data_IF_975401814629
#
_entry.id   IF_975401814629
#
_cell.length_a   1.000
_cell.length_b   1.000
_cell.length_c   1.000
_cell.angle_alpha   90.00
_cell.angle_beta   90.00
_cell.angle_gamma   90.00
#
_symmetry.space_group_name_H-M   'P 1'
#
loop_
_entity.id
_entity.type
_entity.pdbx_description
1 polymer ?
#
# COMPACT_ATOMS: atom_id res chain seq x y z
N UNK A 1 21.01 -6.58 14.48
CA UNK A 1 21.49 -4.61 14.61
C UNK A 1 21.74 -4.93 13.03
N UNK A 2 20.81 -4.31 12.25
CA UNK A 2 21.30 -3.68 10.69
C UNK A 2 21.46 -2.19 10.78
N UNK A 3 23.11 -2.82 10.83
CA UNK A 3 24.17 -0.89 10.72
C UNK A 3 24.60 -0.96 9.42
N UNK A 4 24.02 -0.37 8.84
CA UNK A 4 24.70 0.23 7.41
C UNK A 4 23.72 -0.59 5.87
N UNK A 5 22.20 -0.72 5.57
CA UNK A 5 21.58 -0.23 4.47
C UNK A 5 21.38 0.97 4.43
N UNK A 6 21.59 1.27 2.92
CA UNK A 6 21.29 2.93 2.20
C UNK A 6 20.11 2.81 2.56
N UNK A 7 19.23 3.83 3.24
CA UNK A 7 18.11 3.99 3.31
C UNK A 7 17.37 4.35 1.33
N UNK A 8 16.56 3.08 0.89
CA UNK A 8 16.50 2.98 -0.36
C UNK A 8 15.12 4.29 -0.85
N UNK A 9 15.78 4.84 -2.28
CA UNK A 9 14.57 5.80 -2.37
C UNK A 9 12.73 5.59 -2.17
N UNK A 10 12.33 4.14 -2.39
CA UNK A 10 11.33 3.38 -1.85
C UNK A 10 10.83 3.71 -0.73
N UNK A 11 12.09 3.34 0.50
CA UNK A 11 11.54 3.87 1.89
C UNK A 11 11.62 5.01 2.31
N UNK A 12 11.94 6.22 1.17
CA UNK A 12 11.93 7.63 1.95
C UNK A 12 10.51 7.95 0.74
N UNK A 13 10.41 7.58 -0.25
CA UNK A 13 9.09 7.78 -0.87
C UNK A 13 7.71 7.25 -0.09
N UNK A 14 8.07 5.72 0.47
CA UNK A 14 6.64 5.43 1.09
C UNK A 14 6.31 6.00 2.51
N UNK A 15 7.29 6.32 2.95
CA UNK A 15 7.15 7.75 4.11
C UNK A 15 6.32 8.35 3.88
N UNK A 16 7.27 9.20 3.07
CA UNK A 16 6.81 10.98 2.63
C UNK A 16 5.32 10.83 2.06
N UNK A 17 4.61 10.14 1.54
CA UNK A 17 3.74 9.37 0.65
C UNK A 17 2.60 9.36 1.89
N UNK A 18 3.03 8.70 2.72
CA UNK A 18 1.98 7.95 3.58
C UNK A 18 1.51 9.43 4.20
N UNK A 19 2.26 9.91 4.73
CA UNK A 19 2.55 11.55 5.18
C UNK A 19 1.81 12.29 5.05
N UNK A 20 1.91 12.63 3.53
CA UNK A 20 1.34 13.64 2.58
C UNK A 20 -0.32 13.64 2.75
N UNK A 21 -0.50 11.88 2.20
CA UNK A 21 -2.01 11.73 2.31
C UNK A 21 -2.70 11.97 3.56
N UNK A 22 -1.68 11.44 4.30
CA UNK A 22 -2.39 11.77 6.20
C UNK A 22 -2.95 13.04 6.73
N UNK A 23 -1.69 14.14 6.30
CA UNK A 23 -2.31 15.57 5.78
C UNK A 23 -3.32 16.28 5.58
N UNK A 24 -3.45 15.88 3.99
CA UNK A 24 -4.26 16.22 3.28
C UNK A 24 -5.42 15.65 3.39
N UNK A 25 -5.76 14.24 4.01
CA UNK A 25 -6.93 13.84 4.93
C UNK A 25 -8.09 15.05 6.02
N UNK A 26 -6.48 15.42 6.69
CA UNK A 26 -6.65 16.01 7.95
C UNK A 26 -7.43 17.61 7.54
N UNK A 27 -6.30 18.16 6.26
CA UNK A 27 -6.66 19.57 5.99
C UNK A 27 -7.90 19.52 4.80
N UNK A 28 -8.79 18.53 4.44
CA UNK A 28 -9.78 18.74 3.98
C UNK A 28 -10.95 17.67 4.87
N UNK A 29 -10.79 18.03 6.13
CA UNK A 29 -11.93 17.18 7.33
C UNK A 29 -12.28 15.77 6.70
N UNK A 30 -11.80 14.87 5.66
CA UNK A 30 -11.88 13.79 5.43
C UNK A 30 -12.19 12.46 6.26
N UNK A 31 -13.38 11.79 6.15
CA UNK A 31 -13.61 11.10 7.47
C UNK A 31 -12.95 9.47 7.17
N UNK A 32 -12.50 9.33 6.07
CA UNK A 32 -11.75 8.16 5.39
C UNK A 32 -10.70 8.58 4.74
N UNK A 33 -9.79 7.38 4.54
CA UNK A 33 -9.03 7.30 3.67
C UNK A 33 -8.63 5.54 2.92
N UNK A 34 -8.76 6.14 1.65
CA UNK A 34 -8.86 4.91 0.50
C UNK A 34 -8.12 4.54 -0.26
N UNK A 35 -7.07 3.45 -0.42
CA UNK A 35 -5.84 3.20 -1.30
C UNK A 35 -6.48 2.18 -2.11
N UNK A 36 -5.80 1.45 -3.56
CA UNK A 36 -5.85 0.94 -4.66
C UNK A 36 -5.20 -0.28 -4.26
N UNK A 37 -4.62 -0.64 -3.02
CA UNK A 37 -4.09 -2.08 -2.95
C UNK A 37 -4.88 -3.13 -3.42
N UNK A 38 -4.79 -4.07 -4.00
CA UNK A 38 -5.38 -5.39 -4.51
C UNK A 38 -4.99 -6.70 -3.29
N UNK A 39 -5.87 -7.88 -3.69
CA UNK A 39 -5.94 -8.84 -3.14
C UNK A 39 -4.04 -9.39 -3.50
N UNK A 40 -3.27 -9.38 -4.47
CA UNK A 40 -1.96 -9.32 -5.13
C UNK A 40 -0.87 -8.92 -3.88
N UNK A 41 -0.93 -7.93 -3.84
CA UNK A 41 -0.98 -7.03 -3.00
C UNK A 41 -0.66 -7.01 -1.28
N UNK A 42 -2.02 -7.62 -1.00
CA UNK A 42 -2.28 -8.41 0.33
C UNK A 42 -1.70 -9.35 0.60
N UNK A 43 -1.57 -10.29 -0.70
CA UNK A 43 -0.92 -11.36 -0.37
C UNK A 43 0.44 -11.70 -0.24
N UNK A 44 1.19 -10.65 -0.92
CA UNK A 44 2.41 -9.96 -1.17
C UNK A 44 3.27 -9.21 0.10
N UNK A 45 2.22 -8.85 0.57
CA UNK A 45 2.96 -8.12 2.29
C UNK A 45 2.81 -9.34 2.91
N UNK A 46 1.52 -10.43 3.14
CA UNK A 46 1.46 -10.87 4.24
C UNK A 46 3.18 -12.41 4.07
N UNK A 47 2.71 -12.41 3.18
CA UNK A 47 4.01 -14.06 2.90
C UNK A 47 5.71 -12.89 2.86
N UNK A 48 5.49 -12.13 2.55
CA UNK A 48 6.81 -10.96 3.07
C UNK A 48 7.08 -10.73 4.77
N UNK A 49 5.99 -10.32 5.49
CA UNK A 49 5.79 -10.65 7.23
C UNK A 49 5.92 -11.99 7.26
N UNK A 50 5.56 -12.89 7.53
CA UNK A 50 5.33 -14.19 7.68
C UNK A 50 6.79 -14.58 7.34
N UNK A 51 7.61 -14.85 6.09
CA UNK A 51 8.47 -15.01 6.07
C UNK A 51 10.13 -14.39 6.92
N UNK A 52 9.63 -13.50 7.27
CA UNK A 52 10.51 -12.21 8.12
C UNK A 52 10.74 -12.46 9.64
N UNK A 53 9.47 -13.53 9.94
CA UNK A 53 9.31 -14.19 11.17
C UNK A 53 8.71 -12.68 12.26
N UNK A 54 7.97 -11.80 11.23
CA UNK A 54 7.32 -10.62 12.25
C UNK A 54 5.87 -10.50 12.65
N UNK A 55 5.57 -11.55 13.43
CA UNK A 55 4.27 -12.09 14.16
C UNK A 55 3.49 -10.55 14.30
N UNK A 56 4.54 -9.37 14.80
CA UNK A 56 3.38 -8.45 15.21
C UNK A 56 3.28 -7.06 14.21
N UNK A 57 3.77 -7.72 12.38
CA UNK A 57 3.45 -7.05 11.26
C UNK A 57 2.47 -7.58 10.56
N UNK A 58 2.55 -9.13 11.20
CA UNK A 58 0.94 -10.37 10.63
C UNK A 58 -0.48 -9.49 11.38
N UNK A 59 -0.33 -9.24 12.42
CA UNK A 59 -1.47 -8.77 13.38
C UNK A 59 -1.76 -7.64 12.28
N UNK A 60 -0.92 -6.53 12.31
CA UNK A 60 -1.46 -5.03 11.58
C UNK A 60 -1.87 -5.43 10.52
N UNK A 61 -2.11 -6.39 9.42
CA UNK A 61 -2.50 -6.41 8.59
C UNK A 61 -4.31 -6.43 8.88
N UNK A 62 -4.73 -7.06 10.11
CA UNK A 62 -6.25 -6.98 10.18
C UNK A 62 -6.87 -4.94 10.38
N UNK A 63 -8.12 -5.22 9.58
CA UNK A 63 -8.30 -3.94 9.85
C UNK A 63 -8.71 -3.53 10.83
N UNK A 64 -8.19 -1.77 10.82
CA UNK A 64 -8.17 -0.75 11.98
C UNK A 64 -10.01 -0.72 12.77
N UNK A 65 -9.79 -1.14 14.22
CA UNK A 65 -11.17 -1.06 14.55
C UNK A 65 -12.08 0.30 15.54
N UNK A 66 -10.51 0.95 15.51
CA UNK A 66 -10.29 2.39 16.48
C UNK A 66 -11.02 3.38 15.55
N UNK A 67 -11.63 3.76 16.50
CA UNK A 67 -13.01 5.28 16.22
C UNK A 67 -12.37 6.24 16.07
N UNK A 68 -11.34 6.71 16.70
CA UNK A 68 -10.55 7.93 17.04
C UNK A 68 -9.33 8.85 15.90
N UNK A 69 -9.03 7.65 15.10
CA UNK A 69 -8.12 7.55 13.84
C UNK A 69 -8.94 7.51 12.43
N UNK A 70 -7.97 8.51 11.74
CA UNK A 70 -8.53 8.52 10.47
C UNK A 70 -8.46 7.23 9.86
N UNK A 71 -9.61 6.45 9.12
CA UNK A 71 -9.98 5.42 8.97
C UNK A 71 -9.23 5.45 7.55
N UNK A 72 -8.22 3.89 7.39
CA UNK A 72 -8.07 3.42 6.26
C UNK A 72 -8.71 2.45 5.57
N UNK A 73 -8.69 2.81 4.29
CA UNK A 73 -9.26 0.77 3.99
C UNK A 73 -8.96 0.91 2.89
N UNK A 74 -9.39 -0.65 2.18
CA UNK A 74 -8.44 -1.15 0.71
C UNK A 74 -9.45 -1.78 0.17
N UNK A 75 -10.61 -1.39 -0.75
CA UNK A 75 -11.90 -1.58 -1.19
C UNK A 75 -11.16 -2.95 -2.45
N UNK A 76 -10.48 -2.90 -2.77
CA UNK A 76 -9.62 -3.80 -3.82
C UNK A 76 -8.89 -5.24 -3.01
N UNK A 77 -8.93 -5.21 -1.79
CA UNK A 77 -7.62 -6.20 -1.07
C UNK A 77 -8.70 -7.61 -1.37
N UNK A 78 -9.55 -7.59 -1.51
CA UNK A 78 -10.21 -9.42 -2.05
C UNK A 78 -10.56 -9.28 -3.85
N UNK A 79 -9.66 -8.71 -4.96
CA UNK A 79 -10.01 -8.53 -5.70
C UNK A 79 -8.42 -8.39 -6.49
N UNK A 80 -8.42 -9.49 -7.65
CA UNK A 80 -6.85 -9.77 -8.36
C UNK A 80 -6.49 -8.46 -9.09
N UNK A 81 -5.46 -8.15 -9.12
CA UNK A 81 -4.72 -7.18 -10.09
C UNK A 81 -4.97 -7.58 -11.41
N UNK A 82 -5.25 -8.40 -12.14
CA UNK A 82 -5.73 -8.66 -12.94
C UNK A 82 -6.98 -8.41 -13.62
N UNK A 83 -8.10 -8.74 -12.90
CA UNK A 83 -9.86 -8.41 -12.77
C UNK A 83 -9.67 -6.31 -12.66
N UNK A 84 -9.04 -5.96 -12.26
CA UNK A 84 -8.87 -4.97 -11.76
C UNK A 84 -8.91 -4.22 -13.21
N UNK A 85 -7.17 -4.16 -13.69
CA UNK A 85 -6.58 -4.04 -15.18
C UNK A 85 -7.74 -4.43 -16.39
N UNK A 86 -8.36 -5.81 -15.94
CA UNK A 86 -9.44 -5.84 -17.12
C UNK A 86 -10.76 -4.81 -17.06
N UNK A 87 -11.34 -4.63 -16.08
CA UNK A 87 -12.35 -3.86 -15.82
C UNK A 87 -11.80 -2.15 -16.00
N UNK A 88 -10.62 -2.07 -15.69
CA UNK A 88 -10.37 -0.61 -16.22
C UNK A 88 -10.15 -0.75 -17.94
N UNK A 89 -9.68 -1.49 -18.45
CA UNK A 89 -9.24 -1.54 -20.01
C UNK A 89 -10.80 -1.72 -20.28
N UNK A 90 -11.56 -2.18 -20.49
CA UNK A 90 -13.14 -2.51 -20.40
C UNK A 90 -14.34 -1.13 -20.11
N UNK A 91 -13.73 -0.51 -19.94
CA UNK A 91 -14.41 0.83 -19.02
C UNK A 91 -13.75 2.03 -19.80
N UNK A 92 -12.64 1.92 -20.60
CA UNK A 92 -11.73 3.17 -21.06
C UNK A 92 -11.12 4.08 -19.84
N UNK A 93 -11.25 3.40 -18.74
CA UNK A 93 -10.19 4.19 -17.96
C UNK A 93 -9.23 4.12 -17.68
N UNK A 94 -8.57 5.76 -18.03
CA UNK A 94 -6.77 5.81 -18.23
C UNK A 94 -5.90 5.41 -16.81
N UNK A 95 -5.06 4.08 -17.05
CA UNK A 95 -4.07 3.83 -15.81
C UNK A 95 -2.75 4.32 -16.26
N UNK A 96 -1.97 3.78 -15.49
CA UNK A 96 -0.63 4.01 -15.73
C UNK A 96 0.45 3.14 -16.05
N UNK A 97 0.98 3.42 -17.08
CA UNK A 97 1.38 1.67 -17.97
C UNK A 97 2.82 1.92 -17.29
N UNK A 98 3.76 3.13 -17.58
CA UNK A 98 5.07 3.18 -17.43
C UNK A 98 5.68 2.34 -15.70
N UNK A 99 6.19 1.82 -15.31
CA UNK A 99 6.88 1.56 -13.99
C UNK A 99 7.66 2.82 -12.97
N UNK A 100 7.55 2.69 -12.01
CA UNK A 100 8.67 3.91 -11.34
C UNK A 100 9.90 3.49 -11.95
N UNK A 101 11.25 4.40 -12.10
CA UNK A 101 12.47 3.88 -12.46
C UNK A 101 13.17 3.47 -11.18
N UNK A 102 12.34 3.60 -10.14
CA UNK A 102 13.06 3.25 -9.01
C UNK A 102 12.30 1.90 -8.34
N UNK A 103 11.39 1.57 -8.90
CA UNK A 103 10.85 -0.01 -8.26
C UNK A 103 11.89 -0.99 -7.84
N UNK A 104 12.79 -1.41 -8.72
CA UNK A 104 13.56 -2.73 -8.69
C UNK A 104 14.65 -1.95 -7.08
N UNK A 105 14.05 -1.03 -6.59
CA UNK A 105 15.08 -0.91 -5.02
C UNK A 105 13.99 -1.42 -3.71
N UNK A 106 12.99 -1.92 -4.84
CA UNK A 106 11.57 -2.23 -3.65
C UNK A 106 11.87 -3.75 -3.67
N UNK A 107 11.36 -4.00 -2.16
CA UNK A 107 11.09 -5.32 -2.20
C UNK A 107 9.89 -6.29 -3.10
N UNK A 108 9.32 -5.30 -2.94
CA UNK A 108 7.93 -5.85 -3.68
C UNK A 108 8.07 -5.11 -5.51
N UNK A 109 8.07 -6.33 -6.46
CA UNK A 109 8.30 -6.35 -7.91
C UNK A 109 6.56 -6.63 -8.30
#
# INVERSE_FOLDING_TARGET
MRENEKTSSCSICGTLRRRAIDHAAKDIGADVITTGHNLDDTLQTFVINMLSGDTNKIGWMDPDTLSNSLRKIKPFCEIYESEIVFYAFTNDIPFQSEPCPHMNEGIRK
#
